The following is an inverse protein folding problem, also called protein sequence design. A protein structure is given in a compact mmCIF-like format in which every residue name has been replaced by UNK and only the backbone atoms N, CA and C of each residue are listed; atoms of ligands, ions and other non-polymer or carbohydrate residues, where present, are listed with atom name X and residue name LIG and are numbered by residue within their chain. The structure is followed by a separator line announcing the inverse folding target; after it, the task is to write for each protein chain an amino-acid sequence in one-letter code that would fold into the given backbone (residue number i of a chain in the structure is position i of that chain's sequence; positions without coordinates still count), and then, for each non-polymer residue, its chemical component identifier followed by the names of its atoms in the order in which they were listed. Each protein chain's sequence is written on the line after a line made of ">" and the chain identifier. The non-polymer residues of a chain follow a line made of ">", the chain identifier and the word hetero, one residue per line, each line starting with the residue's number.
data_IF_330714771062
#
_entry.id   IF_330714771062
#
_cell.length_a   1.000
_cell.length_b   1.000
_cell.length_c   1.000
_cell.angle_alpha   90.00
_cell.angle_beta   90.00
_cell.angle_gamma   90.00
#
_symmetry.space_group_name_H-M   'P 1'
#
loop_
_entity.id
_entity.type
_entity.pdbx_description
1 polymer ?
#
# COMPACT_ATOMS: atom_id res chain seq x y z
N UNK A 1 -3.61 -8.75 -4.29
CA UNK A 1 -2.25 -8.70 -4.30
C UNK A 1 -1.86 -10.41 -4.60
N UNK A 2 -0.63 -10.27 -5.67
CA UNK A 2 -0.19 -11.82 -5.67
C UNK A 2 1.48 -11.53 -5.12
N UNK A 3 2.18 -12.04 -4.19
CA UNK A 3 3.49 -12.48 -4.29
C UNK A 3 3.96 -13.36 -4.51
N UNK A 4 4.95 -13.27 -5.93
CA UNK A 4 5.57 -14.80 -5.86
C UNK A 4 7.25 -14.49 -5.87
N UNK A 5 7.63 -15.60 -5.68
CA UNK A 5 9.35 -16.24 -5.78
C UNK A 5 9.58 -16.69 -7.58
N UNK A 6 10.50 -16.14 -7.61
CA UNK A 6 11.28 -17.24 -9.66
C UNK A 6 12.78 -18.10 -8.92
N UNK A 7 12.31 -19.01 -9.81
CA UNK A 7 14.23 -19.59 -9.54
C UNK A 7 15.22 -19.07 -9.87
N UNK A 8 15.04 -17.97 -11.34
CA UNK A 8 15.98 -17.07 -11.54
C UNK A 8 15.27 -16.01 -11.96
N UNK A 9 16.05 -14.78 -12.18
CA UNK A 9 15.70 -13.37 -12.70
C UNK A 9 15.12 -13.13 -13.58
N UNK A 10 14.04 -12.75 -13.52
CA UNK A 10 12.80 -12.49 -15.25
C UNK A 10 13.81 -11.72 -15.77
N UNK A 11 14.93 -11.50 -15.48
CA UNK A 11 15.85 -10.15 -16.74
C UNK A 11 15.00 -9.80 -17.35
N UNK A 12 14.15 -8.31 -16.26
CA UNK A 12 13.71 -7.59 -16.55
C UNK A 12 14.79 -6.04 -16.61
N UNK A 13 14.57 -4.78 -17.17
CA UNK A 13 15.22 -4.11 -17.58
C UNK A 13 14.16 -2.62 -16.57
N UNK A 14 13.09 -2.94 -15.42
CA UNK A 14 12.82 -2.24 -14.82
C UNK A 14 12.45 -2.77 -13.22
N UNK A 15 12.76 -1.85 -12.34
CA UNK A 15 12.28 -2.36 -10.73
C UNK A 15 10.73 -2.20 -10.56
N UNK A 16 9.78 -1.79 -11.25
CA UNK A 16 8.41 -1.39 -11.01
C UNK A 16 7.78 -0.77 -12.56
N UNK A 17 6.71 -1.03 -12.36
CA UNK A 17 5.77 -0.20 -13.58
C UNK A 17 4.11 -0.61 -13.28
N UNK A 18 4.10 0.48 -13.88
CA UNK A 18 2.60 0.58 -13.96
C UNK A 18 2.06 -0.18 -15.09
N UNK A 19 0.94 -0.84 -15.35
CA UNK A 19 0.56 -1.91 -16.28
C UNK A 19 -0.75 -1.18 -16.94
N UNK A 20 -1.47 -1.08 -18.17
CA UNK A 20 -2.46 -0.16 -18.34
C UNK A 20 -2.80 -1.78 -19.60
N UNK A 21 -4.17 -1.65 -19.39
CA UNK A 21 -5.19 -2.64 -19.96
C UNK A 21 -4.80 -4.12 -19.93
N UNK A 22 -4.76 -4.54 -18.74
CA UNK A 22 -4.21 -5.38 -17.99
C UNK A 22 -5.10 -6.01 -16.81
N UNK A 23 -4.78 -7.24 -16.40
CA UNK A 23 -5.59 -7.79 -15.12
C UNK A 23 -4.48 -6.83 -13.81
N UNK A 24 -3.26 -7.38 -14.03
CA UNK A 24 -2.37 -5.83 -13.29
C UNK A 24 -2.78 -4.83 -13.39
N UNK A 25 -2.16 -3.93 -12.10
CA UNK A 25 -2.67 -2.68 -12.33
C UNK A 25 -0.57 -2.35 -12.10
N UNK A 26 -0.46 -3.03 -11.16
CA UNK A 26 0.84 -2.90 -10.83
C UNK A 26 1.57 -3.90 -11.02
N UNK A 27 3.20 -4.20 -10.71
CA UNK A 27 4.18 -5.16 -10.54
C UNK A 27 5.16 -4.56 -9.91
N UNK A 28 6.43 -4.69 -9.02
CA UNK A 28 7.56 -4.44 -8.24
C UNK A 28 8.11 -5.72 -7.97
N UNK A 29 9.81 -5.53 -8.19
CA UNK A 29 10.34 -6.12 -8.05
C UNK A 29 10.87 -5.97 -6.36
N UNK A 30 10.53 -7.13 -5.31
CA UNK A 30 10.52 -6.65 -4.15
C UNK A 30 12.36 -6.89 -3.76
N UNK A 31 13.39 -7.04 -4.35
CA UNK A 31 14.94 -7.40 -4.44
C UNK A 31 15.34 -6.48 -5.11
N UNK A 32 14.65 -5.08 -5.78
CA UNK A 32 15.04 -3.98 -5.98
C UNK A 32 15.38 -3.18 -4.37
N UNK A 33 14.81 -3.49 -3.30
CA UNK A 33 14.98 -2.74 -1.67
C UNK A 33 15.89 -3.62 -1.17
N UNK A 34 16.90 -2.62 -0.63
CA UNK A 34 18.06 -2.89 -0.12
C UNK A 34 17.76 -4.36 1.08
N UNK A 35 18.70 -4.68 0.75
CA UNK A 35 18.94 -6.60 2.10
C UNK A 35 17.83 -7.68 1.60
N UNK A 36 17.73 -7.82 0.67
CA UNK A 36 16.48 -8.27 -0.09
C UNK A 36 17.68 -9.46 -0.67
N UNK A 37 17.63 -10.73 -0.29
CA UNK A 37 18.04 -11.90 -0.49
C UNK A 37 17.35 -12.49 -1.78
N UNK A 38 18.43 -13.45 -2.32
CA UNK A 38 17.80 -14.49 -3.46
C UNK A 38 16.70 -15.73 -2.55
N UNK A 39 15.12 -15.68 -3.64
CA UNK A 39 15.25 -15.89 -5.15
C UNK A 39 14.76 -14.51 -5.27
N UNK A 40 14.61 -14.62 -5.88
CA UNK A 40 14.04 -13.06 -7.34
C UNK A 40 12.60 -13.15 -6.65
N UNK A 41 12.56 -12.01 -5.92
CA UNK A 41 10.46 -12.11 -5.74
C UNK A 41 9.75 -10.81 -6.28
N UNK A 42 8.43 -10.95 -6.40
CA UNK A 42 7.83 -9.89 -6.71
C UNK A 42 6.66 -10.01 -6.52
N UNK A 43 6.04 -9.03 -6.27
CA UNK A 43 4.55 -8.30 -5.80
C UNK A 43 3.42 -7.65 -7.05
N UNK A 44 2.48 -8.19 -7.38
CA UNK A 44 1.66 -8.14 -8.21
C UNK A 44 0.40 -7.12 -7.86
N UNK A 45 -0.05 -6.28 -7.88
CA UNK A 45 -1.23 -5.75 -7.75
C UNK A 45 -2.42 -5.69 -9.08
N UNK A 46 -3.90 -6.21 -8.47
CA UNK A 46 -4.79 -6.49 -9.63
C UNK A 46 -5.59 -5.15 -9.69
N UNK A 47 -6.05 -4.96 -10.88
CA UNK A 47 -7.20 -3.57 -10.85
C UNK A 47 -8.26 -3.83 -10.27
N UNK A 48 -8.70 -2.76 -10.11
CA UNK A 48 -10.03 -2.94 -9.66
C UNK A 48 -10.73 -3.80 -10.17
N UNK A 49 -11.38 -3.37 -11.52
CA UNK A 49 -12.21 -4.24 -11.98
C UNK A 49 -11.70 -6.44 -11.85
N UNK A 50 -10.77 -6.73 -11.99
CA UNK A 50 -10.19 -7.98 -12.07
C UNK A 50 -10.56 -8.52 -10.08
N UNK A 51 -10.04 -7.69 -9.61
CA UNK A 51 -10.44 -7.99 -7.99
C UNK A 51 -11.59 -8.17 -7.61
N UNK A 52 -12.57 -7.16 -7.98
CA UNK A 52 -13.97 -7.67 -8.00
C UNK A 52 -14.57 -8.67 -8.06
N UNK A 53 -13.93 -9.34 -9.48
CA UNK A 53 -14.51 -10.81 -10.15
C UNK A 53 -13.79 -11.67 -8.75
N UNK A 54 -12.79 -11.42 -8.64
CA UNK A 54 -11.90 -12.66 -7.89
C UNK A 54 -12.00 -12.25 -6.54
N UNK A 55 -12.73 -11.59 -5.87
CA UNK A 55 -13.19 -11.30 -4.48
C UNK A 55 -14.26 -12.20 -3.81
N UNK A 56 -14.93 -13.18 -4.36
CA UNK A 56 -15.22 -14.45 -3.66
C UNK A 56 -14.84 -16.14 -4.21
N UNK A 57 -13.60 -15.73 -4.39
CA UNK A 57 -13.10 -17.02 -4.87
C UNK A 57 -12.14 -17.44 -4.30
N UNK A 58 -12.39 -18.76 -3.64
CA UNK A 58 -12.17 -19.36 -1.97
C UNK A 58 -10.67 -19.88 -2.79
N UNK A 59 -9.87 -20.04 -4.01
CA UNK A 59 -8.69 -20.92 -4.56
C UNK A 59 -7.85 -19.82 -4.86
N UNK A 60 -7.00 -19.75 -3.90
CA UNK A 60 -5.79 -18.42 -3.61
C UNK A 60 -4.82 -19.22 -5.08
N UNK A 61 -4.81 -19.93 -4.82
CA UNK A 61 -3.75 -20.36 -5.95
C UNK A 61 -3.87 -20.36 -7.70
N UNK A 62 -4.99 -20.86 -7.71
CA UNK A 62 -5.34 -20.25 -9.33
C UNK A 62 -5.67 -19.14 -9.91
N UNK A 63 -6.04 -18.47 -8.74
CA UNK A 63 -6.44 -16.77 -8.55
C UNK A 63 -5.02 -15.82 -8.86
N UNK A 64 -3.75 -16.14 -7.96
CA UNK A 64 -2.67 -15.66 -8.34
C UNK A 64 -1.86 -16.15 -9.30
N UNK A 65 -1.93 -17.24 -9.60
CA UNK A 65 -1.79 -18.01 -11.03
C UNK A 65 -1.78 -16.94 -12.30
N UNK A 66 -3.22 -16.55 -12.31
CA UNK A 66 -4.04 -16.13 -13.28
C UNK A 66 -3.82 -14.50 -13.36
N UNK A 67 -3.28 -13.96 -12.33
CA UNK A 67 -2.64 -12.66 -12.37
C UNK A 67 -1.30 -12.34 -12.46
N UNK A 68 -0.22 -13.42 -12.60
CA UNK A 68 0.90 -13.58 -12.86
C UNK A 68 0.98 -13.90 -14.43
N UNK A 69 -0.06 -14.59 -14.79
CA UNK A 69 0.21 -15.44 -16.28
C UNK A 69 -0.15 -13.61 -17.39
N UNK A 70 -1.18 -12.70 -16.58
CA UNK A 70 -1.45 -11.40 -17.47
C UNK A 70 -0.12 -10.18 -17.28
N UNK A 71 0.63 -10.92 -16.48
CA UNK A 71 1.75 -9.71 -16.11
C UNK A 71 2.53 -10.42 -17.14
N UNK A 72 2.99 -11.34 -17.35
CA UNK A 72 3.45 -12.23 -18.64
C UNK A 72 3.62 -11.74 -20.26
N UNK A 73 2.00 -11.77 -19.59
CA UNK A 73 1.37 -11.45 -21.63
C UNK A 73 1.51 -9.89 -21.47
N UNK A 74 1.50 -8.74 -20.84
CA UNK A 74 1.13 -7.41 -20.73
C UNK A 74 2.67 -7.32 -21.29
N UNK A 75 4.06 -7.77 -20.69
CA UNK A 75 4.99 -7.69 -21.07
C UNK A 75 5.89 -8.37 -22.42
N UNK A 76 4.99 -8.95 -23.18
CA UNK A 76 5.25 -9.86 -24.14
C UNK A 76 6.41 -11.37 -23.68
N UNK A 77 6.24 -11.70 -22.75
CA UNK A 77 7.65 -12.92 -22.50
C UNK A 77 6.30 -14.01 -21.75
N UNK A 78 7.26 -15.22 -22.31
CA UNK A 78 6.75 -16.36 -22.21
C UNK A 78 6.04 -16.27 -20.49
N UNK A 79 4.91 -17.09 -19.47
CA UNK A 79 4.92 -17.49 -18.74
C UNK A 79 5.51 -18.45 -17.93
N UNK A 80 6.51 -18.07 -16.54
CA UNK A 80 7.28 -18.72 -15.95
C UNK A 80 6.41 -19.02 -14.97
N UNK A 81 6.61 -20.27 -14.65
CA UNK A 81 6.29 -20.38 -13.41
C UNK A 81 6.62 -20.22 -11.71
N UNK A 82 6.49 -19.58 -10.72
CA UNK A 82 6.64 -19.20 -9.75
C UNK A 82 7.51 -20.67 -9.28
N UNK A 83 8.32 -20.52 -8.30
CA UNK A 83 8.50 -21.44 -7.19
C UNK A 83 7.13 -21.45 -6.00
N UNK A 84 7.30 -20.25 -5.77
CA UNK A 84 6.52 -20.20 -4.79
C UNK A 84 5.22 -19.10 -4.77
N UNK A 85 4.40 -18.90 -4.40
CA UNK A 85 3.23 -17.40 -3.94
C UNK A 85 2.32 -17.86 -3.33
N UNK A 86 1.80 -16.53 -3.13
CA UNK A 86 1.08 -16.40 -2.02
C UNK A 86 -0.25 -15.30 -2.43
N UNK A 87 -1.15 -15.33 -2.26
CA UNK A 87 -2.04 -14.31 -2.86
C UNK A 87 -2.38 -13.72 -1.70
N UNK A 88 -3.14 -12.08 -1.83
CA UNK A 88 -3.85 -11.58 -0.49
C UNK A 88 -4.75 -10.81 -1.10
N UNK A 89 -5.86 -11.15 -0.35
CA UNK A 89 -7.11 -10.00 -0.67
C UNK A 89 -7.37 -8.99 0.71
N UNK A 90 -7.34 -7.52 0.25
CA UNK A 90 -7.48 -6.68 0.99
C UNK A 90 -8.60 -5.88 0.63
N UNK A 91 -9.66 -6.06 1.52
CA UNK A 91 -11.06 -5.40 1.32
C UNK A 91 -10.96 -3.43 1.56
N UNK A 92 -9.95 -3.33 2.01
CA UNK A 92 -10.24 -1.91 1.99
C UNK A 92 -8.64 -1.45 1.90
N UNK A 93 -8.39 -1.63 0.13
CA UNK A 93 -6.84 -1.90 0.10
C UNK A 93 -6.54 0.00 -0.46
N UNK A 94 -8.04 0.72 -0.71
CA UNK A 94 -7.51 1.97 -1.04
C UNK A 94 -8.94 2.82 -0.72
N UNK A 95 -8.95 4.15 -0.42
CA UNK A 95 -9.62 5.03 -0.18
C UNK A 95 -10.51 5.76 -1.59
N UNK A 96 -11.45 5.43 -1.79
CA UNK A 96 -12.02 5.86 -3.33
C UNK A 96 -11.91 7.54 -3.01
N UNK A 97 -12.77 8.15 -2.11
CA UNK A 97 -13.19 9.46 -1.97
C UNK A 97 -12.05 10.16 -0.49
N UNK A 98 -10.90 10.24 -0.34
CA UNK A 98 -10.47 10.70 0.80
C UNK A 98 -10.64 12.03 1.31
N UNK A 99 -10.90 12.09 2.58
CA UNK A 99 -11.31 13.16 3.17
C UNK A 99 -10.71 14.80 3.01
N UNK A 100 -9.32 14.99 2.46
CA UNK A 100 -8.64 15.98 2.38
C UNK A 100 -8.48 16.85 3.49
N UNK A 101 -8.51 16.57 4.53
CA UNK A 101 -8.77 17.45 5.86
C UNK A 101 -7.43 17.11 6.56
N UNK A 102 -6.61 16.33 6.62
CA UNK A 102 -5.07 16.18 6.93
C UNK A 102 -5.46 15.12 8.02
N UNK A 103 -6.51 15.40 9.38
CA UNK A 103 -6.66 14.96 10.43
C UNK A 103 -8.10 15.05 10.78
N UNK A 104 -8.37 13.81 11.45
CA UNK A 104 -9.97 14.08 12.35
C UNK A 104 -9.67 14.23 13.66
N UNK A 105 -10.03 15.78 14.87
CA UNK A 105 -9.69 15.43 15.99
C UNK A 105 -11.01 15.98 17.00
N UNK A 106 -11.19 15.20 17.54
CA UNK A 106 -12.21 15.88 18.78
C UNK A 106 -12.05 16.13 19.73
N UNK A 107 -12.77 17.49 20.39
CA UNK A 107 -11.53 18.29 21.42
C UNK A 107 -12.28 18.17 22.82
N UNK A 108 -13.49 18.16 22.60
CA UNK A 108 -14.34 17.04 23.70
C UNK A 108 -13.75 15.91 24.36
N UNK A 109 -13.56 14.65 23.49
CA UNK A 109 -12.88 13.29 24.15
C UNK A 109 -11.57 13.62 24.10
N UNK A 110 -11.01 14.28 23.41
CA UNK A 110 -9.34 14.46 23.14
C UNK A 110 -9.05 13.59 22.68
N UNK A 111 -9.78 12.61 21.36
CA UNK A 111 -9.36 11.60 20.00
C UNK A 111 -9.08 12.48 18.84
N UNK A 112 -8.09 11.93 18.51
CA UNK A 112 -7.91 11.77 17.52
C UNK A 112 -7.23 10.98 16.55
N UNK A 113 -7.80 10.79 15.03
CA UNK A 113 -7.71 9.57 13.92
C UNK A 113 -6.95 10.14 12.93
N UNK A 114 -5.94 9.59 12.10
CA UNK A 114 -5.22 9.80 10.87
C UNK A 114 -4.92 8.51 9.93
N UNK A 115 -5.16 8.99 9.07
CA UNK A 115 -4.95 7.63 8.08
C UNK A 115 -4.78 8.37 6.26
N UNK A 116 -4.32 7.46 5.65
CA UNK A 116 -4.40 7.69 3.92
C UNK A 116 -5.57 7.95 3.63
N UNK A 117 -6.87 7.61 4.02
CA UNK A 117 -8.06 8.63 4.03
C UNK A 117 -8.56 9.30 3.84
N UNK A 118 -7.88 10.08 5.10
CA UNK A 118 -7.72 11.38 5.32
C UNK A 118 -7.33 12.58 4.36
N UNK A 119 -5.94 12.21 3.84
CA UNK A 119 -5.58 12.82 2.85
C UNK A 119 -5.80 12.37 1.14
N UNK A 120 -5.03 10.96 0.79
CA UNK A 120 -4.89 10.57 -0.25
C UNK A 120 -4.64 9.17 -0.12
N UNK A 121 -5.13 8.54 -0.90
CA UNK A 121 -5.09 6.80 -0.45
C UNK A 121 -3.35 5.96 -0.95
N UNK A 122 -2.22 6.56 0.01
CA UNK A 122 -1.08 6.02 -0.41
C UNK A 122 -0.37 6.76 0.59
N UNK A 123 0.86 5.66 0.61
CA UNK A 123 1.45 6.17 1.80
C UNK A 123 2.19 7.45 2.21
N UNK A 124 2.65 8.25 1.28
CA UNK A 124 2.33 9.84 1.40
C UNK A 124 1.01 10.70 2.08
N UNK A 125 0.57 10.11 1.75
CA UNK A 125 -0.78 10.48 1.89
C UNK A 125 -1.15 10.34 3.84
N UNK A 126 -1.00 8.90 4.18
CA UNK A 126 -0.74 8.41 5.58
C UNK A 126 0.38 9.23 6.69
N UNK A 127 1.70 9.69 6.29
CA UNK A 127 2.54 10.09 6.42
C UNK A 127 2.24 11.42 7.22
N UNK A 128 2.01 12.05 6.08
CA UNK A 128 1.31 13.66 6.20
C UNK A 128 0.27 13.63 6.87
N UNK A 129 -0.93 12.88 6.57
CA UNK A 129 -1.82 12.66 7.42
C UNK A 129 -1.23 12.75 9.04
N UNK A 130 -0.50 11.91 9.68
CA UNK A 130 -0.07 11.38 10.79
C UNK A 130 0.97 12.90 11.16
N UNK A 131 1.60 13.67 10.51
CA UNK A 131 2.20 14.87 10.35
C UNK A 131 1.25 15.64 11.03
N UNK A 132 -0.15 16.22 10.37
CA UNK A 132 -1.05 16.97 10.48
C UNK A 132 -1.47 16.47 12.39
N UNK A 133 -1.77 15.28 12.43
CA UNK A 133 -2.27 14.64 13.94
C UNK A 133 -1.41 15.27 14.97
N UNK A 134 0.34 15.19 14.42
CA UNK A 134 1.02 15.48 15.77
C UNK A 134 1.18 16.87 15.68
N UNK A 135 0.98 17.94 14.80
CA UNK A 135 0.32 19.29 14.86
C UNK A 135 -0.80 19.92 15.88
N UNK A 136 -1.68 18.88 15.49
CA UNK A 136 -2.44 19.43 16.76
C UNK A 136 -2.05 19.43 18.26
N UNK A 137 -1.96 17.76 18.23
CA UNK A 137 -1.57 17.31 19.22
C UNK A 137 -0.24 18.50 20.04
N UNK A 138 0.70 18.60 19.56
CA UNK A 138 1.39 19.67 19.76
C UNK A 138 1.24 20.80 20.53
N UNK A 139 0.42 21.67 19.14
CA UNK A 139 -0.26 22.74 19.39
C UNK A 139 -1.26 22.90 20.79
N UNK A 140 -1.94 21.73 20.93
CA UNK A 140 -2.55 21.58 21.69
C UNK A 140 -1.58 21.69 23.41
N UNK A 141 -0.68 20.65 23.69
CA UNK A 141 0.53 21.00 24.71
C UNK A 141 1.07 22.47 24.81
N UNK A 142 1.13 23.27 23.52
CA UNK A 142 1.85 24.27 24.09
C UNK A 142 0.80 24.98 24.50
N UNK A 143 -0.89 25.49 24.57
CA UNK A 143 -1.82 26.01 24.77
C UNK A 143 -1.98 25.45 26.21
N UNK A 144 -1.26 24.24 26.98
CA UNK A 144 -1.49 23.57 28.55
C UNK A 144 -0.64 24.34 29.28
N UNK A 145 0.57 24.92 28.43
CA UNK A 145 2.10 25.19 29.16
C UNK A 145 1.92 26.87 29.43
N UNK A 146 0.80 27.49 30.29
CA UNK A 146 0.85 29.24 30.11
C UNK A 146 1.14 29.05 31.59
N UNK A 147 1.43 29.35 32.39
CA UNK A 147 1.50 29.92 33.75
C UNK A 147 2.10 28.68 34.80
N UNK A 148 3.12 28.06 35.05
CA UNK A 148 3.90 27.22 36.07
C UNK A 148 5.26 28.67 36.29
N UNK A 149 5.46 30.02 35.74
CA UNK A 149 6.18 31.04 35.80
C UNK A 149 5.66 32.26 36.28
N UNK A 150 3.77 32.26 37.05
CA UNK A 150 3.92 33.59 37.07
C UNK A 150 3.35 33.12 38.76
N UNK A 151 3.68 31.62 39.88
CA UNK A 151 3.34 31.86 40.95
C UNK A 151 4.92 32.08 41.68
N UNK A 152 6.00 32.62 41.30
CA UNK A 152 6.87 32.59 42.00
C UNK A 152 7.86 34.01 42.27
N UNK A 153 7.41 35.05 42.52
CA UNK A 153 7.33 36.56 42.96
C UNK A 153 6.52 36.83 44.37
#
# INVERSE_FOLDING_TARGET
>A
AVMAAFEKPLDLSFDAAFIHQSSVRWAARNNSKPRRPAPECWLFHGNAEWSQKVSDRKDDQTTGRSLIASFFESIGKPFIDPICQKTRFWRSAAAVNPLNLGCLWDAEFNIGVCGDWCQMSRVEGAALSGMAMAGKILGMAAKIQPNVQAAAE
#
